data_IF_775370274569
#
_entry.id   IF_775370274569
#
_cell.length_a   1.000
_cell.length_b   1.000
_cell.length_c   1.000
_cell.angle_alpha   90.00
_cell.angle_beta   90.00
_cell.angle_gamma   90.00
#
_symmetry.space_group_name_H-M   'P 1'
#
loop_
_entity.id
_entity.type
_entity.pdbx_description
1 polymer ?
#
# COMPACT_ATOMS: atom_id res chain seq x y z
N UNK A 1 -12.49 8.36 -1.70
CA UNK A 1 -11.46 6.65 -1.76
C UNK A 1 -10.77 6.39 -0.87
N UNK A 2 -11.03 5.30 -0.89
CA UNK A 2 -10.18 4.48 0.39
C UNK A 2 -9.01 4.84 0.51
N UNK A 3 -8.10 5.37 1.22
CA UNK A 3 -6.79 5.87 1.67
C UNK A 3 -6.65 5.95 2.78
N UNK A 4 -5.17 4.88 3.29
CA UNK A 4 -4.47 4.35 4.63
C UNK A 4 -3.13 5.79 4.96
N UNK A 5 -3.19 6.56 4.92
CA UNK A 5 -1.93 7.22 5.21
C UNK A 5 -0.84 6.55 6.04
N UNK A 6 0.16 6.75 5.56
CA UNK A 6 1.33 6.13 6.39
C UNK A 6 2.54 6.94 6.94
N UNK A 7 3.16 6.81 7.99
CA UNK A 7 4.37 8.42 8.10
C UNK A 7 5.52 8.18 7.82
N UNK A 8 5.62 9.23 6.90
CA UNK A 8 7.12 9.02 6.35
C UNK A 8 7.97 8.71 6.47
N UNK A 9 8.09 8.94 7.93
CA UNK A 9 9.62 8.25 8.59
C UNK A 9 9.77 6.60 8.42
N UNK A 10 8.63 5.69 7.98
CA UNK A 10 8.61 4.43 7.88
C UNK A 10 8.10 3.98 6.31
N UNK A 11 8.52 4.64 5.18
CA UNK A 11 7.87 4.61 3.61
C UNK A 11 8.63 3.67 3.04
N UNK A 12 9.95 3.55 3.47
CA UNK A 12 11.17 2.60 3.25
C UNK A 12 11.28 1.40 3.90
N UNK A 13 10.89 1.36 4.72
CA UNK A 13 10.39 0.33 5.40
C UNK A 13 9.27 -0.60 5.19
N UNK A 14 8.11 0.30 4.79
CA UNK A 14 6.68 -0.23 4.51
C UNK A 14 7.05 -0.75 2.97
N UNK A 15 7.58 -0.07 2.15
CA UNK A 15 7.99 -0.04 0.69
C UNK A 15 9.01 -1.85 0.89
N UNK A 16 9.99 -1.95 1.38
CA UNK A 16 10.63 -3.25 1.63
C UNK A 16 9.41 -4.32 1.86
N UNK A 17 8.91 -4.02 2.75
CA UNK A 17 7.93 -5.09 3.57
C UNK A 17 6.85 -5.19 2.43
N UNK A 18 6.59 -4.42 2.00
CA UNK A 18 5.38 -4.98 0.75
C UNK A 18 5.89 -5.76 -0.51
N UNK A 19 7.11 -4.87 -0.85
CA UNK A 19 7.88 -6.15 -2.27
C UNK A 19 8.44 -7.43 -1.83
N UNK A 20 8.84 -7.35 -0.62
CA UNK A 20 9.35 -8.98 0.49
C UNK A 20 8.26 -9.99 0.23
N UNK A 21 6.83 -9.08 0.42
CA UNK A 21 6.08 -10.02 1.36
C UNK A 21 4.65 -10.25 0.43
N UNK A 22 4.26 -9.84 -0.81
CA UNK A 22 3.16 -9.43 -1.75
C UNK A 22 3.65 -9.63 -2.90
N UNK A 23 2.97 -10.29 -3.85
CA UNK A 23 3.18 -10.33 -5.25
C UNK A 23 2.74 -8.94 -6.03
N UNK A 24 3.69 -8.48 -6.97
CA UNK A 24 3.55 -7.16 -7.52
C UNK A 24 3.10 -7.78 -8.86
N UNK A 25 2.27 -6.52 -9.19
CA UNK A 25 1.48 -7.03 -10.70
C UNK A 25 2.02 -5.66 -11.70
N UNK A 26 2.38 -4.55 -11.18
CA UNK A 26 2.44 -3.51 -11.83
C UNK A 26 2.87 -2.66 -11.03
N UNK A 27 3.70 -1.56 -11.57
CA UNK A 27 4.67 -0.65 -11.66
C UNK A 27 4.26 0.85 -12.42
N UNK A 28 3.90 1.69 -12.07
CA UNK A 28 3.24 2.90 -12.85
C UNK A 28 3.81 4.27 -12.58
N UNK A 29 4.49 4.63 -13.17
CA UNK A 29 4.92 6.60 -12.54
C UNK A 29 4.61 7.25 -13.44
N UNK A 30 3.79 8.21 -13.28
CA UNK A 30 3.79 9.57 -14.23
C UNK A 30 3.86 10.56 -13.46
N UNK A 31 3.93 11.74 -14.58
CA UNK A 31 3.81 12.97 -13.87
C UNK A 31 2.54 13.32 -13.53
N UNK A 32 2.50 14.69 -12.23
CA UNK A 32 1.51 15.41 -11.43
C UNK A 32 1.36 16.30 -12.36
N UNK A 33 -0.12 16.75 -12.91
CA UNK A 33 -0.70 18.04 -12.96
C UNK A 33 -1.26 17.41 -14.53
N UNK A 34 -1.22 16.75 -15.26
CA UNK A 34 -1.80 16.53 -16.80
C UNK A 34 -3.03 15.53 -16.64
N UNK A 35 -4.08 15.91 -17.59
CA UNK A 35 -5.37 14.96 -18.00
C UNK A 35 -4.41 13.53 -17.69
N UNK A 36 -4.30 12.60 -16.84
CA UNK A 36 -3.89 11.30 -16.61
C UNK A 36 -2.21 11.39 -16.80
N UNK A 37 -1.90 12.50 -16.56
CA UNK A 37 -0.10 12.60 -16.83
C UNK A 37 0.67 11.90 -17.55
N UNK A 38 1.70 12.57 -17.68
CA UNK A 38 3.33 12.17 -19.16
C UNK A 38 3.56 10.64 -18.39
N UNK A 39 3.23 9.73 -19.01
CA UNK A 39 3.64 8.10 -18.66
C UNK A 39 5.19 8.39 -18.27
N UNK A 40 6.02 7.14 -17.70
CA UNK A 40 7.44 7.64 -17.13
C UNK A 40 7.77 5.76 -17.21
N UNK A 41 6.50 5.26 -16.05
CA UNK A 41 6.65 3.75 -16.33
C UNK A 41 5.44 3.52 -16.29
N UNK A 42 5.18 2.30 -17.12
CA UNK A 42 4.17 1.63 -16.91
C UNK A 42 4.93 -0.10 -17.52
N UNK A 43 4.76 -0.98 -16.32
CA UNK A 43 5.79 -2.53 -16.78
C UNK A 43 4.90 -3.37 -15.54
N UNK A 44 3.91 -4.25 -16.16
CA UNK A 44 3.49 -5.52 -15.94
C UNK A 44 4.71 -6.17 -14.76
N UNK A 45 4.73 -6.52 -13.76
CA UNK A 45 5.42 -7.35 -13.22
C UNK A 45 5.28 -8.91 -12.97
N UNK A 46 4.41 -9.60 -13.78
CA UNK A 46 3.93 -10.67 -13.77
C UNK A 46 5.44 -11.62 -14.04
N UNK A 47 5.71 -12.21 -12.98
CA UNK A 47 7.05 -13.34 -12.83
C UNK A 47 8.72 -12.48 -12.81
N UNK A 48 8.23 -11.07 -12.69
CA UNK A 48 9.39 -10.12 -12.39
C UNK A 48 9.42 -9.56 -10.94
N UNK A 49 10.51 -9.45 -10.74
CA UNK A 49 11.38 -8.81 -9.27
C UNK A 49 11.38 -7.05 -9.19
N UNK A 50 10.62 -6.29 -8.80
CA UNK A 50 10.64 -5.16 -8.49
C UNK A 50 11.77 -5.19 -7.02
N UNK A 51 12.22 -4.28 -7.30
CA UNK A 51 13.08 -3.70 -5.78
C UNK A 51 13.61 -2.36 -6.08
N UNK A 52 14.21 -2.08 -4.88
CA UNK A 52 14.82 -0.83 -4.87
C UNK A 52 15.89 -0.08 -3.99
N UNK A 53 16.67 0.67 -4.35
CA UNK A 53 18.13 1.30 -3.45
C UNK A 53 17.47 2.79 -3.07
N UNK A 54 17.85 2.63 -1.78
CA UNK A 54 17.89 4.38 -1.22
C UNK A 54 19.28 4.83 -1.05
N UNK A 55 19.99 5.77 -1.71
CA UNK A 55 20.89 6.27 -1.09
C UNK A 55 20.66 7.59 -1.57
N UNK A 56 22.11 8.40 -1.13
CA UNK A 56 22.61 9.91 -1.24
C UNK A 56 21.75 10.88 -2.15
N UNK A 57 22.03 10.09 -3.44
CA UNK A 57 21.33 10.54 -5.20
C UNK A 57 19.85 10.52 -5.07
N UNK A 58 19.30 9.35 -4.00
CA UNK A 58 17.84 9.65 -4.32
C UNK A 58 17.07 8.06 -4.14
N UNK A 59 16.47 7.69 -4.84
CA UNK A 59 15.03 6.45 -4.42
C UNK A 59 15.87 5.66 -6.02
N UNK A 60 16.35 4.79 -6.24
CA UNK A 60 16.51 4.09 -7.58
C UNK A 60 15.66 2.49 -7.26
N UNK A 61 14.58 2.67 -8.56
CA UNK A 61 13.93 1.72 -9.32
C UNK A 61 14.63 0.64 -9.76
N UNK A 62 14.25 -0.69 -9.72
CA UNK A 62 14.79 -1.47 -10.42
C UNK A 62 13.56 -2.61 -10.96
N UNK A 63 13.92 -3.43 -11.96
CA UNK A 63 13.05 -4.37 -12.20
C UNK A 63 14.10 -5.72 -12.77
N UNK A 64 14.32 -6.67 -12.28
CA UNK A 64 15.56 -7.68 -12.62
C UNK A 64 17.15 -7.17 -12.87
N UNK A 65 16.73 -6.31 -11.89
CA UNK A 65 18.51 -5.83 -11.69
C UNK A 65 18.48 -4.52 -12.83
N UNK A 66 17.85 -4.41 -13.25
CA UNK A 66 17.90 -2.98 -13.99
C UNK A 66 17.24 -1.69 -13.98
N UNK A 67 17.67 -1.07 -13.79
CA UNK A 67 17.59 0.68 -13.05
C UNK A 67 16.42 0.83 -13.87
N UNK A 68 15.17 0.73 -13.33
CA UNK A 68 14.03 1.97 -14.59
C UNK A 68 13.68 3.28 -14.11
N UNK A 69 13.69 3.72 -13.13
CA UNK A 69 14.17 5.02 -12.49
C UNK A 69 14.23 5.48 -11.46
N UNK A 70 14.74 6.90 -11.26
CA UNK A 70 15.66 7.65 -10.43
C UNK A 70 14.52 8.76 -10.17
N UNK A 71 14.78 8.68 -8.47
CA UNK A 71 13.74 10.03 -8.07
C UNK A 71 14.65 10.43 -7.17
N UNK A 72 15.11 11.79 -7.52
CA UNK A 72 16.01 12.78 -6.79
C UNK A 72 15.84 12.99 -5.13
N UNK A 73 14.28 12.77 -4.94
CA UNK A 73 13.65 13.23 -3.41
C UNK A 73 13.83 14.49 -3.07
N UNK A 74 14.22 15.74 -3.82
CA UNK A 74 13.85 17.24 -3.73
C UNK A 74 12.78 17.91 -3.46
N UNK A 75 11.66 17.44 -3.54
CA UNK A 75 10.23 17.41 -2.76
C UNK A 75 9.89 15.84 -3.00
N UNK A 76 9.28 16.11 -1.34
CA UNK A 76 9.21 14.58 -1.06
C UNK A 76 8.47 15.05 0.47
N UNK A 77 6.91 15.37 0.76
CA UNK A 77 6.68 16.24 1.55
C UNK A 77 5.65 15.32 2.71
N UNK A 78 5.16 14.22 1.48
CA UNK A 78 3.99 12.84 2.06
C UNK A 78 4.63 11.92 2.31
N UNK A 79 4.29 11.23 3.41
CA UNK A 79 4.35 9.65 2.65
C UNK A 79 3.61 8.77 1.97
N UNK A 80 3.88 7.27 1.76
CA UNK A 80 3.17 6.59 1.31
C UNK A 80 1.56 6.81 2.07
N UNK A 81 0.77 6.30 1.03
CA UNK A 81 -0.71 6.15 1.01
C UNK A 81 -0.95 4.75 0.73
N UNK A 82 -1.46 3.79 1.40
CA UNK A 82 -2.46 2.58 0.67
C UNK A 82 -3.65 2.51 0.78
N UNK A 83 -3.97 1.90 -0.57
CA UNK A 83 -5.15 1.59 -1.13
C UNK A 83 -5.89 0.87 -1.31
N UNK A 84 -6.83 0.49 -1.59
CA UNK A 84 -7.30 -1.35 -2.11
C UNK A 84 -8.62 -0.59 -2.94
N UNK A 85 -8.52 -1.75 -3.84
CA UNK A 85 -9.53 -2.33 -4.93
C UNK A 85 -10.36 -3.59 -4.22
N UNK A 86 -11.52 -2.82 -4.33
CA UNK A 86 -12.87 -3.87 -3.93
C UNK A 86 -13.79 -3.70 -4.71
N UNK A 87 -13.85 -5.02 -5.49
CA UNK A 87 -14.87 -5.55 -6.49
C UNK A 87 -16.09 -6.08 -5.47
N UNK A 88 -17.47 -5.19 -5.57
CA UNK A 88 -18.70 -5.95 -5.71
C UNK A 88 -19.34 -6.80 -6.01
N UNK A 89 -19.79 -7.80 -6.23
CA UNK A 89 -19.89 -8.89 -6.91
C UNK A 89 -21.15 -8.55 -7.46
N UNK A 90 -21.88 -8.53 -8.66
CA UNK A 90 -23.53 -8.03 -8.75
C UNK A 90 -24.23 -9.04 -9.52
N UNK A 91 -25.27 -9.25 -9.95
CA UNK A 91 -25.89 -10.52 -10.98
C UNK A 91 -25.59 -10.66 -11.82
N UNK A 92 -25.27 -9.35 -13.03
CA UNK A 92 -24.52 -9.71 -14.19
C UNK A 92 -23.10 -10.15 -13.91
N UNK A 93 -22.55 -10.61 -12.95
CA UNK A 93 -21.55 -10.76 -13.33
C UNK A 93 -20.20 -9.81 -13.15
N UNK A 94 -20.46 -8.85 -13.15
CA UNK A 94 -19.65 -7.44 -13.68
C UNK A 94 -18.50 -6.82 -12.44
N UNK A 95 -19.60 -7.11 -11.20
CA UNK A 95 -18.69 -6.59 -10.04
C UNK A 95 -19.00 -4.66 -10.29
N UNK A 96 -18.87 -4.59 -8.92
CA UNK A 96 -18.66 -2.77 -8.81
C UNK A 96 -17.49 -2.06 -7.84
N UNK A 97 -16.89 -1.60 -8.34
CA UNK A 97 -15.80 -1.19 -7.25
C UNK A 97 -16.54 -0.17 -6.47
N UNK A 98 -16.45 -0.74 -4.96
CA UNK A 98 -16.52 -0.24 -4.23
C UNK A 98 -16.01 1.08 -3.80
N UNK A 99 -16.90 2.59 -3.48
CA UNK A 99 -16.23 3.71 -3.05
C UNK A 99 -16.37 4.01 -1.49
N UNK A 100 -15.19 3.70 -0.88
CA UNK A 100 -15.20 4.27 0.49
C UNK A 100 -14.72 5.54 0.65
N UNK A 101 -15.41 6.13 1.92
CA UNK A 101 -14.52 7.33 2.60
C UNK A 101 -13.35 7.24 3.21
N UNK A 102 -13.22 8.51 4.01
CA UNK A 102 -11.86 8.31 4.82
C UNK A 102 -12.04 7.79 6.12
N UNK A 103 -11.55 7.17 6.82
CA UNK A 103 -11.67 6.23 8.14
C UNK A 103 -11.76 4.98 8.30
N UNK A 104 -12.65 4.36 6.83
CA UNK A 104 -13.24 3.21 7.13
C UNK A 104 -12.07 1.99 7.55
N UNK A 105 -12.56 1.20 8.72
CA UNK A 105 -11.75 0.28 8.86
C UNK A 105 -11.49 -0.81 8.14
N UNK A 106 -10.20 -0.84 7.62
CA UNK A 106 -10.06 -2.03 6.21
C UNK A 106 -10.63 -3.27 6.55
N UNK A 107 -10.67 -3.69 8.13
CA UNK A 107 -10.95 -5.18 8.63
C UNK A 107 -12.40 -5.27 8.33
N UNK A 108 -13.52 -4.69 8.56
CA UNK A 108 -15.15 -4.50 8.34
C UNK A 108 -15.15 -5.80 7.56
N UNK A 109 -15.69 -6.27 8.49
CA UNK A 109 -16.04 -7.71 7.76
C UNK A 109 -17.69 -7.79 6.68
N UNK A 110 -18.10 -6.65 6.50
CA UNK A 110 -19.01 -6.39 6.17
C UNK A 110 -18.33 -5.58 4.17
N UNK A 111 -17.47 -5.30 4.53
CA UNK A 111 -16.52 -4.87 3.13
C UNK A 111 -16.04 -6.41 2.62
N UNK A 112 -16.44 -6.22 0.92
CA UNK A 112 -15.33 -7.05 -0.04
C UNK A 112 -14.40 -7.21 0.30
N UNK A 113 -13.36 -8.50 0.35
CA UNK A 113 -12.36 -8.76 -0.21
C UNK A 113 -11.27 -8.43 -0.93
N UNK A 114 -10.26 -7.42 -0.59
CA UNK A 114 -9.36 -6.24 -1.42
C UNK A 114 -9.20 -7.87 -3.05
N UNK A 115 -9.19 -7.10 -4.05
CA UNK A 115 -8.56 -8.09 -4.90
C UNK A 115 -6.91 -7.55 -5.75
N UNK A 116 -7.09 -6.28 -5.06
CA UNK A 116 -5.89 -5.60 -5.28
C UNK A 116 -5.40 -4.27 -3.95
N UNK A 117 -4.28 -4.15 -3.89
CA UNK A 117 -4.04 -3.36 -3.38
C UNK A 117 -2.80 -2.35 -3.74
N UNK A 118 -2.54 -0.94 -3.56
CA UNK A 118 -1.53 -0.23 -4.34
C UNK A 118 -1.19 0.56 -3.45
N UNK A 119 0.79 1.16 -3.10
CA UNK A 119 1.14 2.01 -2.43
C UNK A 119 1.43 3.15 -3.76
N UNK A 120 0.70 4.24 -3.07
CA UNK A 120 0.54 5.46 -3.74
C UNK A 120 1.45 6.75 -3.15
N UNK A 121 2.55 7.28 -3.36
CA UNK A 121 3.27 8.45 -3.57
C UNK A 121 3.70 9.57 -4.16
N UNK A 122 3.55 10.84 -4.25
CA UNK A 122 3.82 11.95 -4.55
C UNK A 122 6.00 12.36 -4.80
N UNK A 123 6.31 12.22 -5.30
CA UNK A 123 7.89 12.19 -5.47
C UNK A 123 8.59 13.39 -6.49
N UNK A 124 9.32 14.68 -6.37
CA UNK A 124 9.74 15.49 -7.53
C UNK A 124 8.68 15.69 -8.44
N UNK A 125 7.47 15.73 -7.99
CA UNK A 125 6.28 16.25 -9.16
C UNK A 125 5.71 14.86 -10.28
N UNK A 126 6.39 13.43 -9.68
CA UNK A 126 5.78 12.39 -10.18
C UNK A 126 5.10 11.72 -9.01
N UNK A 127 3.55 11.21 -9.70
CA UNK A 127 3.17 10.28 -9.04
C UNK A 127 3.70 9.12 -9.24
N UNK A 128 3.98 7.84 -7.88
CA UNK A 128 4.28 6.50 -8.19
C UNK A 128 3.13 5.80 -7.71
N UNK A 129 2.96 5.21 -8.50
CA UNK A 129 1.61 3.50 -7.87
C UNK A 129 2.61 2.39 -8.01
N UNK A 130 2.44 1.84 -7.20
CA UNK A 130 2.97 0.12 -6.93
C UNK A 130 1.79 -0.63 -6.88
N UNK A 131 1.28 -1.62 -7.65
CA UNK A 131 0.39 -2.72 -7.55
C UNK A 131 0.62 -4.06 -6.97
N UNK A 132 -0.08 -4.58 -6.08
CA UNK A 132 -0.22 -5.94 -5.35
C UNK A 132 -1.08 -6.57 -5.34
N UNK A 133 -1.12 -8.14 -5.88
CA UNK A 133 -2.15 -8.52 -5.83
C UNK A 133 -2.71 -9.17 -4.50
N UNK A 134 -4.06 -8.98 -4.25
CA UNK A 134 -4.45 -9.20 -3.06
C UNK A 134 -4.24 -7.73 -2.21
N UNK A 135 -4.74 -8.48 -0.62
CA UNK A 135 -4.23 -7.98 0.47
C UNK A 135 -3.25 -7.54 0.83
N UNK A 136 -2.43 -5.89 0.75
CA UNK A 136 -1.73 -6.06 1.52
C UNK A 136 -2.05 -5.60 3.00
N UNK A 137 -1.69 -6.25 4.19
CA UNK A 137 -2.01 -5.94 5.67
C UNK A 137 -1.38 -5.24 6.64
N UNK A 138 -2.40 -3.75 6.87
CA UNK A 138 -1.99 -3.12 7.86
C UNK A 138 -2.77 -2.95 9.07
N UNK A 139 -1.74 -2.61 9.77
CA UNK A 139 -2.34 -2.84 11.63
C UNK A 139 -2.04 -1.19 11.76
N UNK A 140 -3.37 -0.67 12.71
CA UNK A 140 -2.91 0.38 13.29
C UNK A 140 -2.34 0.44 14.42
N UNK A 141 -0.98 1.55 14.23
CA UNK A 141 -0.05 2.06 15.40
C UNK A 141 -0.37 2.75 16.61
N UNK A 142 -0.15 1.72 17.79
CA UNK A 142 -0.09 2.64 19.24
C UNK A 142 0.64 3.59 19.45
N UNK A 143 -0.10 4.50 20.26
CA UNK A 143 0.51 5.75 20.64
C UNK A 143 1.82 5.78 21.42
N UNK A 144 2.00 4.08 22.05
CA UNK A 144 3.17 3.92 22.75
C UNK A 144 4.42 3.49 22.06
N UNK A 145 4.76 3.16 20.80
CA UNK A 145 5.66 3.40 19.65
C UNK A 145 5.49 4.37 19.10
N UNK A 146 6.81 5.13 18.87
CA UNK A 146 7.79 5.92 18.12
C UNK A 146 7.64 5.74 16.44
N UNK A 147 6.28 6.92 15.60
CA UNK A 147 5.91 8.07 16.30
C UNK A 147 4.83 7.97 17.67
N UNK A 148 4.71 8.90 18.28
CA UNK A 148 3.44 8.56 19.15
C UNK A 148 2.44 9.49 18.64
N UNK A 149 1.72 8.67 17.23
CA UNK A 149 0.13 9.26 16.67
C UNK A 149 -0.54 8.35 16.14
N UNK A 150 -1.82 8.42 15.71
CA UNK A 150 -2.19 7.28 15.16
C UNK A 150 -2.38 7.37 13.50
N UNK A 151 -1.64 5.75 12.93
CA UNK A 151 -1.38 6.16 11.94
C UNK A 151 -1.64 4.46 11.66
N UNK A 152 -1.89 4.05 10.46
CA UNK A 152 -1.33 2.62 9.23
C UNK A 152 -0.03 2.36 9.49
N UNK A 153 0.26 1.05 9.37
CA UNK A 153 1.56 0.81 8.67
C UNK A 153 1.50 -0.55 8.38
N UNK A 154 2.33 -0.97 7.66
CA UNK A 154 2.41 -2.71 7.08
C UNK A 154 2.49 -3.46 8.30
N UNK A 155 1.89 -4.48 7.77
CA UNK A 155 2.17 -5.72 9.22
C UNK A 155 2.72 -6.59 8.92
N UNK A 156 3.62 -7.05 9.51
CA UNK A 156 4.67 -8.26 9.44
C UNK A 156 3.35 -9.28 9.41
N UNK A 157 3.55 -10.31 8.22
CA UNK A 157 2.63 -11.64 8.58
C UNK A 157 2.75 -12.44 9.38
N UNK A 158 3.76 -12.73 9.78
CA UNK A 158 3.99 -13.53 11.56
C UNK A 158 2.75 -13.08 12.67
N UNK A 159 2.39 -11.97 12.74
CA UNK A 159 1.52 -11.17 13.69
C UNK A 159 0.35 -11.54 13.68
N UNK A 160 -0.31 -11.76 12.15
CA UNK A 160 -1.55 -11.38 12.11
C UNK A 160 -2.31 -13.32 12.57
N UNK A 161 -2.17 -13.77 12.42
CA UNK A 161 -2.64 -15.13 13.29
C UNK A 161 -2.41 -15.24 14.65
N UNK A 162 -1.62 -14.32 15.20
CA UNK A 162 -1.82 -14.16 16.51
C UNK A 162 -2.67 -12.99 17.14
N UNK A 163 -2.37 -11.93 16.20
CA UNK A 163 -3.41 -10.66 16.64
C UNK A 163 -5.50 -11.35 16.33
N UNK A 164 -5.69 -11.94 15.15
CA UNK A 164 -6.73 -12.37 15.18
C UNK A 164 -6.65 -13.52 15.88
N UNK A 165 -6.44 -14.13 16.20
CA UNK A 165 -6.95 -14.77 17.68
C UNK A 165 -6.71 -14.33 19.09
N UNK A 166 -6.15 -13.03 19.22
CA UNK A 166 -6.13 -12.41 20.41
C UNK A 166 -7.33 -11.46 20.30
N UNK A 167 -7.85 -11.13 19.01
CA UNK A 167 -9.18 -10.78 19.52
C UNK A 167 -10.23 -11.44 19.13
N UNK A 168 -10.15 -12.35 18.69
CA UNK A 168 -11.31 -13.61 19.08
C UNK A 168 -11.57 -13.81 20.23
N UNK A 169 -10.15 -13.79 20.73
CA UNK A 169 -10.59 -14.58 22.86
C UNK A 169 -11.01 -12.84 23.61
N UNK A 170 -10.19 -12.13 22.88
CA UNK A 170 -11.30 -11.07 24.13
C UNK A 170 -12.31 -10.47 23.53
N UNK A 171 -13.39 -10.51 22.27
CA UNK A 171 -14.44 -10.62 22.25
C UNK A 171 -15.26 -12.05 22.66
N UNK A 172 -14.63 -13.23 22.62
CA UNK A 172 -15.11 -14.27 23.45
C UNK A 172 -15.76 -14.03 24.82
N UNK A 173 -14.31 -13.09 25.61
CA UNK A 173 -14.64 -12.72 26.77
C UNK A 173 -15.68 -11.83 27.40
N UNK A 174 -16.00 -11.06 26.62
CA UNK A 174 -16.84 -9.75 26.37
C UNK A 174 -18.53 -10.42 26.43
N UNK A 175 -18.99 -11.66 25.76
CA UNK A 175 -20.03 -12.08 25.50
C UNK A 175 -20.66 -13.35 26.06
N UNK A 176 -19.53 -13.52 27.51
CA UNK A 176 -19.54 -14.65 28.55
C UNK A 176 -20.00 -14.06 29.96
#
# INVERSE_FOLDING_TARGET
MEQYWMPKKLDFKNLKLCLDKYPVDLLYIRLVGSMGGTVKVNKKLEGRTLTFKKNKSGLHLFIDSSEVFHFLLNDYQKGFSLAYERIEPTEDGVGKMVILNRGIDPYDPALPEPERSFLRIVLDDHLMEIFFEGRVNIKFHSWWIKPHWKYWTVDKPNNIQESILKQQIEYDEEDS
#
